data_IF_534708418047
#
_entry.id   IF_534708418047
#
_cell.length_a   1.000
_cell.length_b   1.000
_cell.length_c   1.000
_cell.angle_alpha   90.00
_cell.angle_beta   90.00
_cell.angle_gamma   90.00
#
_symmetry.space_group_name_H-M   'P 1'
#
loop_
_entity.id
_entity.type
_entity.pdbx_description
1 polymer ?
#
# COMPACT_ATOMS: atom_id res chain seq x y z
N UNK A 1 -32.47 2.62 21.50
CA UNK A 1 -31.61 1.80 20.31
C UNK A 1 -30.42 1.47 21.76
N UNK A 2 -30.40 0.16 23.04
CA UNK A 2 -29.81 0.43 24.04
C UNK A 2 -28.96 -0.84 24.25
N UNK A 3 -29.90 -1.97 23.66
CA UNK A 3 -29.24 -3.21 24.01
C UNK A 3 -28.27 -4.36 22.60
N UNK A 4 -27.67 -3.02 21.65
CA UNK A 4 -27.31 -4.09 20.92
C UNK A 4 -26.24 -5.15 21.47
N UNK A 5 -25.89 -6.33 21.47
CA UNK A 5 -24.33 -6.82 22.47
C UNK A 5 -23.96 -7.29 21.34
N UNK A 6 -23.77 -7.34 19.56
CA UNK A 6 -23.06 -7.55 18.87
C UNK A 6 -23.48 -7.43 17.23
N UNK A 7 -22.50 -6.37 16.91
CA UNK A 7 -22.52 -6.04 15.58
C UNK A 7 -21.26 -6.32 14.68
N UNK A 8 -22.37 -7.18 13.52
CA UNK A 8 -21.33 -8.13 12.75
C UNK A 8 -21.50 -6.94 11.10
N UNK A 9 -20.30 -6.33 11.17
CA UNK A 9 -19.66 -5.32 10.00
C UNK A 9 -19.51 -5.95 8.45
N UNK A 10 -19.69 -5.62 7.54
CA UNK A 10 -19.13 -5.83 6.66
C UNK A 10 -17.52 -5.11 6.73
N UNK A 11 -16.57 -5.50 5.89
CA UNK A 11 -15.44 -4.49 5.85
C UNK A 11 -15.87 -3.62 4.32
N UNK A 12 -15.65 -4.10 3.31
CA UNK A 12 -16.31 -3.74 2.06
C UNK A 12 -17.20 -2.27 1.89
N UNK A 13 -16.81 -1.55 1.86
CA UNK A 13 -17.86 -0.32 1.99
C UNK A 13 -18.62 0.46 3.17
N UNK A 14 -18.59 -0.27 4.12
CA UNK A 14 -19.15 -0.13 5.24
C UNK A 14 -17.66 0.23 6.41
N UNK A 15 -16.86 -0.19 6.22
CA UNK A 15 -15.63 -0.07 7.52
C UNK A 15 -14.46 0.74 6.15
N UNK A 16 -14.47 0.39 5.10
CA UNK A 16 -13.70 0.92 4.11
C UNK A 16 -14.27 2.04 3.08
N UNK A 17 -13.54 3.10 3.06
CA UNK A 17 -13.85 3.80 2.14
C UNK A 17 -14.31 3.99 0.60
N UNK A 18 -14.05 2.16 -0.12
CA UNK A 18 -14.38 1.84 -0.98
C UNK A 18 -13.57 2.66 -1.99
N UNK A 19 -12.36 3.13 -1.73
CA UNK A 19 -11.18 3.34 -2.90
C UNK A 19 -10.09 3.12 -2.71
N UNK A 20 -9.47 2.61 -3.41
CA UNK A 20 -8.05 1.77 -3.28
C UNK A 20 -7.08 2.68 -4.32
N UNK A 21 -5.93 2.40 -3.69
CA UNK A 21 -4.70 3.02 -3.99
C UNK A 21 -3.88 2.38 -4.48
N UNK A 22 -2.63 2.13 -5.19
CA UNK A 22 -1.47 2.05 -5.16
C UNK A 22 -0.74 2.44 -3.75
N UNK A 23 -0.06 1.56 -3.02
CA UNK A 23 0.36 2.71 -1.89
C UNK A 23 2.07 2.23 -1.58
N UNK A 24 1.77 0.54 -2.28
CA UNK A 24 3.73 0.00 -2.28
C UNK A 24 3.64 -1.01 -3.01
N UNK A 25 4.51 -1.33 -4.05
CA UNK A 25 4.87 -2.02 -4.70
C UNK A 25 6.40 -2.66 -4.76
N UNK A 26 6.56 -3.88 -5.47
CA UNK A 26 8.38 -4.10 -6.47
C UNK A 26 8.20 -4.53 -6.75
N UNK A 27 9.06 -4.19 -8.05
CA UNK A 27 9.40 -4.78 -9.54
C UNK A 27 10.82 -5.33 -9.37
N UNK A 28 11.11 -6.69 -9.88
CA UNK A 28 12.02 -7.41 -9.83
C UNK A 28 12.24 -8.00 -8.07
N UNK A 29 13.17 -8.37 -7.79
CA UNK A 29 14.10 -9.16 -6.32
C UNK A 29 14.45 -7.92 -6.02
N UNK A 30 14.96 -6.50 -6.24
CA UNK A 30 15.51 -5.95 -5.29
C UNK A 30 14.81 -4.26 -4.97
N UNK A 31 13.78 -3.95 -6.06
CA UNK A 31 13.33 -2.29 -6.55
C UNK A 31 12.02 -2.41 -5.66
N UNK A 32 11.48 -2.19 -4.66
CA UNK A 32 10.77 -1.61 -3.67
C UNK A 32 10.12 -0.10 -3.85
N UNK A 33 9.08 0.05 -4.19
CA UNK A 33 8.65 1.68 -4.30
C UNK A 33 7.48 2.17 -3.23
N UNK A 34 7.72 2.30 -2.05
CA UNK A 34 6.57 2.42 -1.10
C UNK A 34 6.11 4.15 -1.89
N UNK A 35 4.64 4.69 -1.41
CA UNK A 35 4.24 5.91 -1.13
C UNK A 35 3.57 6.61 -0.04
N UNK A 36 3.72 7.74 0.36
CA UNK A 36 4.90 8.35 0.36
C UNK A 36 6.22 7.18 1.10
N UNK A 37 7.61 7.48 0.40
CA UNK A 37 8.64 6.66 1.06
C UNK A 37 8.78 7.29 2.19
N UNK A 38 8.65 8.49 2.63
CA UNK A 38 8.49 8.30 4.28
C UNK A 38 8.13 8.38 5.18
N UNK A 39 6.68 7.83 5.12
CA UNK A 39 5.84 7.82 6.14
C UNK A 39 5.30 6.56 5.85
N UNK A 40 6.31 5.18 4.91
CA UNK A 40 6.22 4.02 4.71
C UNK A 40 7.49 3.17 4.53
N UNK A 41 8.62 3.97 5.16
CA UNK A 41 9.71 3.37 5.20
C UNK A 41 9.63 1.69 5.92
N UNK A 42 8.61 1.52 6.87
CA UNK A 42 8.84 0.43 7.61
C UNK A 42 7.90 -1.00 6.83
N UNK A 43 7.52 -0.61 5.56
CA UNK A 43 6.77 -1.73 4.65
C UNK A 43 7.93 -1.95 3.10
N UNK A 44 8.39 -1.32 3.64
CA UNK A 44 9.81 -2.10 2.37
C UNK A 44 10.26 -3.07 3.39
N UNK A 45 10.25 -4.09 2.53
CA UNK A 45 10.93 -5.24 3.24
C UNK A 45 12.67 -5.27 3.28
N UNK A 46 13.30 -3.94 2.91
CA UNK A 46 14.78 -3.96 2.74
C UNK A 46 15.16 -3.33 4.33
N UNK A 47 14.49 -3.96 5.37
CA UNK A 47 15.13 -3.75 6.26
C UNK A 47 14.04 -4.24 7.69
N UNK A 48 13.13 -5.62 7.06
CA UNK A 48 12.23 -6.29 8.11
C UNK A 48 12.60 -8.05 8.86
N UNK A 49 13.37 -7.46 9.76
CA UNK A 49 13.81 -9.09 10.19
C UNK A 49 12.80 -9.82 10.53
N UNK A 50 11.87 -10.65 9.78
CA UNK A 50 10.67 -11.65 9.82
C UNK A 50 11.78 -12.76 10.70
N UNK A 51 12.61 -12.80 11.39
CA UNK A 51 13.72 -13.89 11.69
C UNK A 51 13.93 -14.26 13.40
N UNK A 52 13.58 -12.97 13.92
CA UNK A 52 13.50 -13.39 15.57
C UNK A 52 12.23 -13.23 15.94
N UNK A 53 11.52 -14.78 16.24
CA UNK A 53 10.28 -15.21 16.79
C UNK A 53 11.26 -15.75 18.35
N UNK A 54 11.79 -15.62 19.18
CA UNK A 54 12.19 -16.45 20.12
C UNK A 54 11.22 -17.55 20.95
N UNK A 55 11.23 -18.72 20.67
CA UNK A 55 9.98 -19.93 21.00
C UNK A 55 9.74 -19.95 22.44
N UNK A 56 10.53 -19.05 23.46
CA UNK A 56 10.43 -19.50 24.65
C UNK A 56 9.80 -18.01 25.54
N UNK A 57 8.76 -17.60 25.14
CA UNK A 57 8.45 -16.16 25.81
C UNK A 57 7.67 -16.80 26.74
N UNK A 58 6.67 -17.97 26.76
CA UNK A 58 5.19 -18.37 27.21
C UNK A 58 5.50 -18.60 28.51
N UNK A 59 6.55 -18.83 29.17
CA UNK A 59 6.52 -19.73 30.30
C UNK A 59 7.08 -18.42 31.52
N UNK A 60 6.64 -17.55 32.14
CA UNK A 60 6.85 -17.89 33.84
C UNK A 60 6.37 -16.20 34.62
N UNK A 61 5.03 -16.38 35.33
CA UNK A 61 5.26 -15.81 36.66
C UNK A 61 4.61 -15.01 36.29
N UNK A 62 3.07 -14.44 36.83
CA UNK A 62 2.69 -14.69 38.05
C UNK A 62 3.20 -13.35 39.17
N UNK A 63 1.31 -12.53 39.06
CA UNK A 63 1.45 -11.70 40.00
C UNK A 63 1.64 -11.12 41.23
N UNK A 64 1.23 -10.12 42.11
CA UNK A 64 0.71 -8.54 42.03
C UNK A 64 1.03 -7.69 42.71
N UNK A 65 0.57 -6.57 42.68
CA UNK A 65 0.20 -5.12 42.86
C UNK A 65 -0.41 -4.04 42.44
N UNK A 66 -1.23 -3.49 43.38
CA UNK A 66 -2.31 -2.33 43.34
C UNK A 66 -1.21 -1.10 43.18
N UNK A 67 -2.11 0.05 42.69
CA UNK A 67 -1.42 1.42 42.41
C UNK A 67 -2.16 2.63 41.35
N UNK A 68 -3.39 2.93 41.42
CA UNK A 68 -3.73 4.34 41.28
C UNK A 68 -3.44 5.33 39.60
N UNK A 69 -4.07 4.91 38.03
CA UNK A 69 -4.25 6.59 37.51
C UNK A 69 -3.65 7.31 37.24
N UNK A 70 -2.58 7.81 36.37
CA UNK A 70 -2.92 8.91 35.26
C UNK A 70 -2.60 7.94 33.78
N UNK A 71 -3.79 8.42 33.09
CA UNK A 71 -3.36 8.06 31.78
C UNK A 71 -3.62 9.33 30.65
N UNK A 72 -2.32 9.28 30.53
CA UNK A 72 -2.01 10.16 29.16
C UNK A 72 -1.19 9.43 27.83
N UNK A 73 -0.87 8.74 27.85
CA UNK A 73 -0.39 8.12 26.60
C UNK A 73 0.55 9.18 25.95
N UNK A 74 1.62 9.46 26.42
CA UNK A 74 3.03 10.17 25.72
C UNK A 74 3.49 8.96 25.09
N UNK A 75 3.32 9.08 23.97
CA UNK A 75 4.12 8.20 22.67
C UNK A 75 5.58 8.99 22.78
N UNK A 76 6.47 7.81 23.37
CA UNK A 76 7.78 8.24 23.36
C UNK A 76 8.37 7.90 21.73
N UNK A 77 8.18 8.73 21.00
CA UNK A 77 8.96 8.03 19.67
C UNK A 77 10.57 8.28 19.88
N UNK A 78 10.81 6.67 20.34
CA UNK A 78 11.71 5.92 20.48
C UNK A 78 12.73 5.95 18.54
N UNK A 79 13.54 6.41 18.63
CA UNK A 79 14.52 6.29 17.29
C UNK A 79 14.02 5.25 16.51
N UNK A 80 13.97 4.99 15.06
CA UNK A 80 14.05 3.86 14.42
C UNK A 80 15.20 3.45 14.24
N UNK A 81 15.03 2.14 14.54
CA UNK A 81 15.76 0.95 14.78
C UNK A 81 16.60 0.60 13.29
N UNK A 82 18.15 -0.05 13.11
CA UNK A 82 19.07 0.18 12.12
C UNK A 82 18.50 -0.61 11.52
N UNK A 83 18.38 0.09 10.05
CA UNK A 83 18.03 -1.17 9.35
C UNK A 83 18.81 -1.84 8.18
N UNK A 84 19.12 -2.90 9.10
CA UNK A 84 20.11 -3.91 8.02
C UNK A 84 19.66 -4.47 6.63
N UNK A 85 20.23 -4.31 5.79
CA UNK A 85 19.46 -4.77 4.21
C UNK A 85 19.41 -6.25 4.25
N UNK A 86 18.06 -6.66 3.96
CA UNK A 86 18.39 -8.15 4.06
C UNK A 86 18.99 -8.67 3.19
N UNK A 87 18.86 -8.12 1.64
CA UNK A 87 20.19 -8.48 0.91
C UNK A 87 20.89 -6.92 0.35
N UNK A 88 22.16 -7.55 0.20
CA UNK A 88 23.22 -5.82 -0.43
C UNK A 88 22.64 -4.96 -1.54
N UNK A 89 22.11 -5.81 -2.18
CA UNK A 89 21.15 -5.18 -3.76
C UNK A 89 19.66 -4.43 -3.93
N UNK A 90 19.76 -4.70 -2.55
CA UNK A 90 18.53 -4.52 -2.39
C UNK A 90 17.67 -2.63 -2.20
N UNK A 91 16.97 -2.28 -2.59
CA UNK A 91 17.24 -0.73 -2.89
C UNK A 91 15.71 -0.40 -2.94
N UNK A 92 15.18 1.43 -2.12
CA UNK A 92 13.96 1.29 -1.98
C UNK A 92 14.04 3.01 -2.57
N UNK A 93 12.82 3.27 -3.75
CA UNK A 93 12.78 4.53 -4.18
C UNK A 93 11.49 4.89 -3.64
N UNK A 94 11.14 6.22 -4.16
CA UNK A 94 9.77 6.60 -3.60
C UNK A 94 8.60 6.56 -4.99
N UNK A 95 7.51 5.89 -4.87
CA UNK A 95 6.79 5.52 -6.37
C UNK A 95 6.51 6.27 -7.39
N UNK A 96 6.87 7.70 -7.16
CA UNK A 96 7.03 8.58 -7.95
C UNK A 96 8.62 8.75 -9.07
N UNK A 97 9.66 8.51 -8.58
CA UNK A 97 10.80 8.02 -9.19
C UNK A 97 10.30 6.57 -9.90
N UNK A 98 9.55 5.90 -9.75
CA UNK A 98 9.94 4.81 -10.59
C UNK A 98 10.33 4.72 -12.21
N UNK A 99 9.78 5.73 -12.22
CA UNK A 99 10.44 5.90 -14.22
C UNK A 99 12.12 5.84 -14.51
N UNK A 100 12.77 6.52 -13.19
CA UNK A 100 14.25 6.66 -13.56
C UNK A 100 14.83 4.74 -13.17
N UNK A 101 14.05 4.10 -12.84
CA UNK A 101 14.44 3.12 -12.03
C UNK A 101 14.04 1.65 -13.38
N UNK A 102 13.18 1.67 -13.95
CA UNK A 102 12.69 1.03 -15.10
C UNK A 102 12.97 1.01 -16.48
N UNK A 103 13.36 0.38 -17.10
CA UNK A 103 13.72 0.66 -18.95
C UNK A 103 12.31 1.02 -19.64
N UNK A 104 12.64 1.60 -20.53
CA UNK A 104 11.49 2.21 -21.20
C UNK A 104 10.42 1.39 -22.17
N UNK A 105 11.03 0.02 -22.31
CA UNK A 105 10.61 -1.55 -22.62
C UNK A 105 9.16 -1.90 -21.37
N UNK A 106 10.20 -2.14 -20.33
CA UNK A 106 9.22 -2.34 -18.93
C UNK A 106 8.11 -1.96 -18.73
N UNK A 107 8.48 -0.19 -18.39
CA UNK A 107 6.89 0.64 -18.48
C UNK A 107 6.49 0.70 -19.81
N UNK A 108 6.54 0.21 -20.82
CA UNK A 108 5.62 0.34 -22.12
C UNK A 108 4.92 -1.43 -22.12
N UNK A 109 5.42 -2.60 -21.47
CA UNK A 109 4.69 -3.90 -21.29
C UNK A 109 4.22 -3.92 -19.51
N UNK A 110 4.52 -2.81 -18.59
CA UNK A 110 3.71 -2.94 -17.40
C UNK A 110 2.31 -1.99 -17.54
N UNK A 111 2.34 -0.92 -18.10
CA UNK A 111 1.21 -0.12 -18.69
C UNK A 111 0.40 -1.07 -19.44
N UNK A 112 1.08 -1.90 -21.29
CA UNK A 112 0.00 -2.67 -21.74
C UNK A 112 -0.86 -3.57 -20.80
N UNK A 113 0.13 -4.31 -19.88
CA UNK A 113 -0.82 -5.46 -19.13
C UNK A 113 -1.41 -4.51 -17.61
N UNK A 114 -1.66 -3.27 -17.83
CA UNK A 114 -2.43 -2.73 -16.97
C UNK A 114 -3.76 -3.09 -17.81
N UNK A 115 -3.66 -2.07 -19.06
CA UNK A 115 -4.36 -1.34 -19.42
C UNK A 115 -4.98 -2.62 -20.61
N UNK A 116 -4.79 -3.28 -21.12
CA UNK A 116 -5.20 -4.38 -21.82
C UNK A 116 -5.84 -5.45 -20.90
N UNK A 117 -5.65 -5.92 -19.96
CA UNK A 117 -6.15 -6.89 -19.35
C UNK A 117 -7.18 -6.27 -18.24
N UNK A 118 -7.17 -5.27 -18.22
CA UNK A 118 -8.84 -4.52 -16.89
C UNK A 118 -9.68 -4.21 -18.10
N UNK A 119 -10.66 -4.68 -17.31
CA UNK A 119 -12.04 -4.14 -18.39
C UNK A 119 -12.84 -2.51 -17.60
N UNK A 120 -11.75 -1.85 -16.84
CA UNK A 120 -12.35 -0.49 -16.25
C UNK A 120 -12.11 0.42 -16.94
N UNK A 121 -12.89 1.73 -16.68
CA UNK A 121 -12.76 2.99 -17.68
C UNK A 121 -13.08 3.93 -17.19
N UNK A 122 -12.63 5.23 -17.76
CA UNK A 122 -13.21 6.35 -17.30
C UNK A 122 -14.43 6.86 -17.73
N UNK A 123 -15.36 7.21 -16.64
CA UNK A 123 -16.38 7.99 -16.84
C UNK A 123 -16.67 8.96 -16.20
N UNK A 124 -17.08 10.25 -16.84
CA UNK A 124 -17.35 11.46 -16.54
C UNK A 124 -18.63 11.87 -15.47
N UNK A 125 -18.98 11.46 -13.87
CA UNK A 125 -20.04 11.32 -12.95
C UNK A 125 -20.77 12.88 -13.73
N UNK A 126 -22.37 12.84 -13.77
CA UNK A 126 -22.87 14.09 -14.73
C UNK A 126 -23.47 14.60 -13.69
N UNK A 127 -23.16 14.79 -12.22
CA UNK A 127 -23.47 15.32 -10.96
C UNK A 127 -22.36 15.99 -10.80
N UNK A 128 -21.17 15.51 -10.45
CA UNK A 128 -20.15 15.97 -9.81
C UNK A 128 -18.79 16.48 -11.00
N UNK A 129 -19.20 16.10 -12.27
CA UNK A 129 -18.14 16.51 -13.30
C UNK A 129 -17.07 16.09 -12.97
N UNK A 130 -16.59 15.20 -12.08
CA UNK A 130 -15.63 14.00 -11.36
C UNK A 130 -14.80 12.86 -12.79
N UNK A 131 -14.32 13.12 -12.47
CA UNK A 131 -13.76 11.81 -13.76
C UNK A 131 -13.59 10.33 -12.69
N UNK A 132 -14.86 9.34 -12.56
CA UNK A 132 -14.80 8.28 -11.83
C UNK A 132 -14.38 7.35 -12.85
N UNK A 133 -13.72 5.95 -12.24
CA UNK A 133 -13.03 4.97 -12.66
C UNK A 133 -14.41 3.88 -12.41
N UNK A 134 -15.27 3.26 -13.52
CA UNK A 134 -16.32 2.47 -13.73
C UNK A 134 -15.39 0.98 -13.91
N UNK A 135 -15.35 -0.14 -12.59
CA UNK A 135 -14.84 -0.93 -12.77
C UNK A 135 -14.08 -1.54 -11.35
N UNK A 136 -13.45 -2.74 -11.43
CA UNK A 136 -13.10 -3.46 -9.75
C UNK A 136 -12.29 -1.62 -9.30
N UNK A 137 -12.21 -2.00 -8.08
CA UNK A 137 -11.52 -0.58 -7.09
C UNK A 137 -10.42 -0.77 -7.22
N UNK A 138 -9.85 -2.30 -7.21
CA UNK A 138 -8.53 -2.67 -7.14
C UNK A 138 -7.71 -2.11 -9.39
N UNK A 139 -8.72 -2.71 -10.38
CA UNK A 139 -8.09 -1.95 -11.19
C UNK A 139 -8.29 -0.16 -11.25
N UNK A 140 -9.51 0.35 -10.88
CA UNK A 140 -9.05 1.75 -10.80
C UNK A 140 -7.68 2.31 -10.57
N UNK A 141 -7.42 1.37 -8.98
CA UNK A 141 -6.25 1.93 -8.41
C UNK A 141 -5.01 1.54 -9.15
N UNK A 142 -4.84 0.38 -10.07
CA UNK A 142 -4.05 0.33 -11.33
C UNK A 142 -3.77 1.43 -12.25
N UNK A 143 -4.89 1.84 -12.47
CA UNK A 143 -4.84 2.62 -13.88
C UNK A 143 -4.59 4.25 -13.33
N UNK A 144 -5.00 4.77 -12.25
CA UNK A 144 -4.37 5.62 -11.07
C UNK A 144 -3.53 6.01 -11.17
N UNK A 145 -2.68 4.34 -10.61
CA UNK A 145 -1.24 4.09 -10.42
C UNK A 145 -0.38 4.41 -11.77
N UNK A 146 -0.86 4.30 -13.15
CA UNK A 146 -0.28 4.27 -13.91
C UNK A 146 -0.44 5.81 -15.01
N UNK A 147 -1.48 6.71 -14.43
CA UNK A 147 -1.59 8.46 -14.84
C UNK A 147 -0.50 9.22 -13.67
N UNK A 148 -0.48 8.53 -12.63
CA UNK A 148 0.43 9.44 -11.25
C UNK A 148 1.93 9.67 -12.07
N UNK A 149 2.06 8.39 -12.80
CA UNK A 149 3.63 7.95 -13.51
C UNK A 149 3.80 8.77 -14.91
N UNK A 150 2.76 9.34 -15.01
CA UNK A 150 2.57 9.76 -16.73
C UNK A 150 2.52 9.04 -17.75
N UNK A 151 2.52 7.82 -17.69
CA UNK A 151 2.35 6.44 -18.78
C UNK A 151 1.14 6.62 -19.93
N UNK A 152 1.20 6.32 -20.75
CA UNK A 152 0.74 6.32 -21.90
C UNK A 152 -0.94 6.39 -21.81
N UNK A 153 -1.74 6.97 -22.56
CA UNK A 153 -3.22 6.98 -22.33
C UNK A 153 -3.63 5.47 -22.65
N UNK A 154 -4.54 4.92 -21.57
CA UNK A 154 -4.87 3.44 -21.72
C UNK A 154 -5.98 3.03 -22.73
N UNK A 155 -6.91 4.32 -23.81
CA UNK A 155 -7.47 4.32 -24.53
C UNK A 155 -6.57 4.42 -25.95
N UNK A 156 -5.16 4.60 -25.80
CA UNK A 156 -4.15 4.49 -27.02
C UNK A 156 -3.79 3.37 -26.79
N UNK A 157 -3.47 2.61 -25.76
CA UNK A 157 -2.47 1.25 -25.43
C UNK A 157 -3.65 0.59 -26.44
N UNK A 158 -4.87 0.50 -25.50
CA UNK A 158 -5.94 -0.57 -26.05
C UNK A 158 -6.71 -0.77 -27.24
N UNK A 159 -6.48 0.38 -27.81
CA UNK A 159 -6.31 0.58 -29.81
C UNK A 159 -5.30 0.27 -30.54
N UNK A 160 -3.99 -0.18 -29.60
CA UNK A 160 -2.97 -0.69 -30.80
C UNK A 160 -2.73 -2.15 -30.44
N UNK A 161 -3.39 -2.65 -29.27
CA UNK A 161 -3.02 -4.18 -29.35
C UNK A 161 -4.29 -4.75 -29.56
#
# INVERSE_FOLDING_TARGET
MANASVICTDKTGTLTQNLMTVVAGSVGIHGTFPRPLDDNKTRTNAGDERGKRDPNQDLEKGEPGEGEKNNTPSIIVTEPPPTERKHKDDFSLDQSELNTSISPALRSLFNEAICVNSTAFEDKNKDTNEVEFVGSKTEGALFRFAQMLEWEDYRTVREAA
#
